data_IF_915894532949
#
_entry.id   IF_915894532949
#
_cell.length_a   1.000
_cell.length_b   1.000
_cell.length_c   1.000
_cell.angle_alpha   90.00
_cell.angle_beta   90.00
_cell.angle_gamma   90.00
#
_symmetry.space_group_name_H-M   'P 1'
#
loop_
_entity.id
_entity.type
_entity.pdbx_description
1 polymer ?
#
# COMPACT_ATOMS: atom_id res chain seq x y z
N UNK A 1 6.12 -24.07 3.77
CA UNK A 1 6.72 -23.70 3.44
C UNK A 1 6.16 -22.47 2.57
N UNK A 2 6.75 -20.91 2.37
CA UNK A 2 6.68 -20.16 1.68
C UNK A 2 6.96 -20.34 -0.13
N UNK A 3 6.03 -19.63 -0.83
CA UNK A 3 6.59 -19.98 -2.31
C UNK A 3 8.13 -19.09 -2.66
N UNK A 4 8.54 -19.91 -3.40
CA UNK A 4 10.03 -18.90 -3.73
C UNK A 4 9.66 -18.09 -5.17
N UNK A 5 9.42 -16.97 -5.21
CA UNK A 5 9.32 -15.91 -6.49
C UNK A 5 10.30 -16.63 -7.62
N UNK A 6 10.03 -16.51 -9.02
CA UNK A 6 11.02 -16.61 -9.97
C UNK A 6 11.90 -15.90 -10.24
N UNK A 7 13.08 -16.41 -9.97
CA UNK A 7 14.30 -15.45 -9.93
C UNK A 7 14.96 -14.62 -11.00
N UNK A 8 14.68 -15.13 -12.42
CA UNK A 8 14.89 -14.70 -13.99
C UNK A 8 13.69 -13.97 -14.42
N UNK A 9 13.43 -12.96 -13.61
CA UNK A 9 12.14 -12.20 -14.38
C UNK A 9 12.88 -10.46 -14.67
N UNK A 10 12.55 -9.52 -15.46
CA UNK A 10 13.23 -7.99 -15.48
C UNK A 10 12.48 -7.49 -14.75
N UNK A 11 11.40 -7.81 -13.56
CA UNK A 11 10.84 -6.87 -12.65
C UNK A 11 11.00 -7.83 -11.36
N UNK A 12 11.27 -7.13 -10.33
CA UNK A 12 11.14 -7.64 -8.85
C UNK A 12 9.68 -7.34 -8.64
N UNK A 13 8.65 -6.43 -8.57
CA UNK A 13 7.47 -5.99 -8.29
C UNK A 13 6.86 -5.17 -9.50
N UNK A 14 5.33 -6.01 -10.02
CA UNK A 14 4.47 -5.05 -10.96
C UNK A 14 3.45 -4.76 -9.83
N UNK A 15 3.01 -3.18 -9.72
CA UNK A 15 1.95 -2.69 -9.04
C UNK A 15 0.74 -2.65 -9.99
N UNK A 16 -0.36 -3.01 -9.81
CA UNK A 16 -1.55 -2.56 -10.68
C UNK A 16 -2.55 -1.79 -9.17
N UNK A 17 -3.30 -1.17 -9.29
CA UNK A 17 -3.80 -0.12 -8.23
C UNK A 17 -3.76 1.26 -8.54
N UNK A 18 -4.38 2.01 -7.02
CA UNK A 18 -4.21 3.33 -7.24
C UNK A 18 -2.57 4.40 -7.22
N UNK A 19 -2.85 5.30 -8.09
CA UNK A 19 -1.77 6.15 -8.38
C UNK A 19 -2.52 7.53 -8.31
N UNK A 20 -2.64 8.53 -7.07
CA UNK A 20 -3.02 9.42 -7.09
C UNK A 20 -2.57 10.92 -6.59
N UNK A 21 -3.13 11.98 -6.56
CA UNK A 21 -2.93 13.53 -6.36
C UNK A 21 -3.44 13.76 -4.95
N UNK A 22 -2.48 13.93 -3.74
CA UNK A 22 -3.14 14.36 -2.14
C UNK A 22 -3.23 15.92 -2.35
N UNK A 23 -4.02 16.78 -2.20
CA UNK A 23 -4.07 17.66 -1.75
C UNK A 23 -3.97 17.69 -0.09
N UNK A 24 -2.84 18.17 0.30
CA UNK A 24 -3.02 17.91 1.54
C UNK A 24 -3.06 19.02 2.21
N UNK A 25 -4.46 19.38 3.34
CA UNK A 25 -4.45 20.51 4.09
C UNK A 25 -4.32 20.53 5.29
N UNK A 26 -3.00 21.38 5.96
CA UNK A 26 -2.33 21.48 7.24
C UNK A 26 -3.80 22.46 8.04
N UNK A 27 -4.19 21.93 9.06
CA UNK A 27 -5.07 22.98 9.79
C UNK A 27 -5.24 23.57 11.58
N UNK A 28 -5.13 24.20 11.90
CA UNK A 28 -5.06 24.46 13.41
C UNK A 28 -5.66 23.26 14.29
N UNK A 29 -6.52 22.56 13.76
CA UNK A 29 -7.14 21.50 14.68
C UNK A 29 -8.18 20.92 13.97
N UNK A 30 -8.49 19.95 14.68
CA UNK A 30 -9.48 18.92 13.55
C UNK A 30 -10.86 19.40 12.95
N UNK A 31 -11.19 19.28 12.46
CA UNK A 31 -12.50 19.02 11.67
C UNK A 31 -13.64 18.08 11.75
N UNK A 32 -14.60 18.47 13.30
CA UNK A 32 -15.42 17.51 13.29
C UNK A 32 -16.59 17.53 12.15
N UNK A 33 -16.89 16.46 11.48
CA UNK A 33 -18.13 16.95 10.11
C UNK A 33 -19.52 16.45 11.24
N UNK A 34 -19.41 16.71 12.00
CA UNK A 34 -21.08 16.20 12.74
C UNK A 34 -21.55 16.96 13.76
N UNK A 35 -20.35 18.21 13.62
CA UNK A 35 -21.20 19.52 15.08
C UNK A 35 -21.21 20.74 14.01
N UNK A 36 -22.03 21.62 14.64
CA UNK A 36 -21.78 23.04 14.41
C UNK A 36 -20.60 23.75 14.04
N UNK A 37 -20.06 23.49 13.34
CA UNK A 37 -18.14 24.40 13.00
C UNK A 37 -18.54 25.76 12.07
N UNK A 38 -17.53 26.94 12.24
CA UNK A 38 -17.35 28.02 11.50
C UNK A 38 -17.76 27.47 9.96
N UNK A 39 -18.16 28.23 9.22
CA UNK A 39 -18.62 28.19 7.82
C UNK A 39 -17.48 28.31 7.19
N UNK A 40 -15.95 29.19 7.74
CA UNK A 40 -14.50 29.39 7.29
C UNK A 40 -13.57 29.04 7.89
N UNK A 41 -12.21 28.46 7.60
CA UNK A 41 -11.67 27.68 8.45
C UNK A 41 -10.35 28.13 7.55
N UNK A 42 -9.15 28.82 8.30
CA UNK A 42 -8.01 29.23 7.19
C UNK A 42 -7.19 27.71 7.28
N UNK A 43 -6.58 27.68 6.04
CA UNK A 43 -5.60 26.60 6.12
C UNK A 43 -4.57 27.09 6.49
N UNK A 44 -3.83 26.80 7.19
CA UNK A 44 -2.18 27.12 7.60
C UNK A 44 -0.76 26.55 6.73
N UNK A 45 -1.54 25.12 6.03
CA UNK A 45 -0.18 24.88 4.79
C UNK A 45 -0.83 23.71 3.84
N UNK A 46 -0.70 24.20 2.57
CA UNK A 46 -1.25 23.61 1.45
C UNK A 46 0.19 22.76 1.23
N UNK A 47 -0.40 21.27 0.73
CA UNK A 47 0.97 20.81 -0.14
C UNK A 47 0.05 20.27 -1.58
N UNK A 48 0.62 19.61 -2.44
CA UNK A 48 0.09 19.01 -3.51
C UNK A 48 1.35 18.08 -3.88
N UNK A 49 1.05 16.76 -3.64
CA UNK A 49 1.95 15.51 -3.34
C UNK A 49 1.40 14.31 -4.51
N UNK A 50 2.16 13.56 -4.42
CA UNK A 50 2.22 12.27 -4.97
C UNK A 50 1.50 11.13 -4.20
N UNK A 51 0.33 10.22 -4.57
CA UNK A 51 0.40 9.05 -3.48
C UNK A 51 -0.24 8.04 -4.48
N UNK A 52 -1.24 7.41 -3.65
CA UNK A 52 -2.06 6.07 -3.88
C UNK A 52 -0.96 4.90 -3.57
N UNK A 53 -1.82 4.04 -3.05
CA UNK A 53 -1.31 2.64 -2.64
C UNK A 53 -0.61 1.81 -3.19
N UNK A 54 -0.87 1.61 -4.22
CA UNK A 54 0.22 0.87 -5.37
C UNK A 54 1.46 1.93 -5.62
N UNK A 55 1.39 3.05 -5.82
CA UNK A 55 2.20 3.97 -6.20
C UNK A 55 3.23 4.26 -5.34
N UNK A 56 2.46 4.49 -4.18
CA UNK A 56 3.78 4.13 -3.02
C UNK A 56 4.35 3.36 -2.47
N UNK A 57 3.77 2.16 -2.46
CA UNK A 57 4.62 0.82 -2.49
C UNK A 57 6.01 0.61 -3.28
N UNK A 58 5.76 0.51 -4.66
CA UNK A 58 6.19 0.76 -5.96
C UNK A 58 7.88 1.61 -5.66
N UNK A 59 7.36 3.08 -5.39
CA UNK A 59 8.41 3.92 -5.11
C UNK A 59 9.25 3.44 -3.79
N UNK A 60 8.85 2.99 -2.82
CA UNK A 60 9.31 2.44 -1.58
C UNK A 60 10.07 0.99 -2.08
N UNK A 61 9.31 0.47 -2.91
CA UNK A 61 10.14 -1.01 -3.59
C UNK A 61 11.32 -0.35 -3.86
N UNK A 62 11.52 0.61 -5.03
CA UNK A 62 12.63 1.08 -5.84
C UNK A 62 13.67 1.86 -4.54
N UNK A 63 13.76 1.89 -4.06
CA UNK A 63 13.85 3.11 -2.50
C UNK A 63 14.81 2.13 -1.84
N UNK A 64 14.15 1.08 -2.18
CA UNK A 64 15.18 -0.71 -1.47
C UNK A 64 16.00 -1.26 -2.51
N UNK A 65 15.75 -0.52 -3.93
CA UNK A 65 16.92 -1.10 -4.48
C UNK A 65 16.25 -2.22 -5.73
N UNK A 66 15.01 -2.04 -5.80
CA UNK A 66 14.36 -3.83 -6.25
C UNK A 66 14.02 -2.41 -7.50
N UNK A 67 14.00 -3.40 -8.85
CA UNK A 67 13.06 -2.86 -10.22
C UNK A 67 11.69 -3.05 -10.07
N UNK A 68 10.61 -2.04 -10.28
CA UNK A 68 9.64 -1.76 -9.94
C UNK A 68 8.91 -1.33 -11.45
N UNK A 69 7.79 -1.77 -11.76
CA UNK A 69 6.89 -1.56 -13.06
C UNK A 69 5.19 -1.30 -12.11
N UNK A 70 4.63 -0.07 -12.60
CA UNK A 70 3.50 0.07 -12.76
C UNK A 70 2.46 -0.04 -14.12
N UNK A 71 1.21 -1.02 -13.76
CA UNK A 71 0.70 -1.20 -14.71
C UNK A 71 -0.79 -0.91 -14.22
N UNK A 72 -1.46 -0.16 -13.75
CA UNK A 72 -2.36 0.56 -13.14
C UNK A 72 -2.80 1.62 -14.07
N UNK A 73 -4.31 2.33 -13.78
CA UNK A 73 -5.03 2.97 -14.30
C UNK A 73 -4.44 4.74 -14.23
N UNK A 74 -3.48 5.26 -15.12
CA UNK A 74 -3.39 7.01 -14.80
C UNK A 74 -4.92 8.02 -15.59
N UNK A 75 -4.89 8.52 -15.37
CA UNK A 75 -5.71 9.63 -16.26
C UNK A 75 -5.25 10.42 -17.20
N UNK A 76 -5.60 11.15 -18.12
CA UNK A 76 -5.02 12.09 -19.17
C UNK A 76 -4.97 13.48 -18.92
N UNK A 77 -5.13 13.90 -17.89
CA UNK A 77 -5.22 15.68 -16.91
C UNK A 77 -3.93 15.52 -16.47
N UNK A 78 -3.93 16.20 -16.59
CA UNK A 78 -2.78 17.11 -15.49
C UNK A 78 -2.21 16.26 -13.92
N UNK A 79 -3.20 16.22 -13.34
CA UNK A 79 -2.70 15.29 -12.11
C UNK A 79 -1.96 14.03 -12.67
N UNK A 80 -2.91 12.94 -13.30
CA UNK A 80 -2.31 11.76 -14.41
C UNK A 80 -0.75 11.94 -14.97
N UNK A 81 -0.63 12.98 -15.39
CA UNK A 81 0.81 13.41 -15.92
C UNK A 81 1.63 13.51 -15.19
N UNK A 82 1.69 14.09 -14.12
CA UNK A 82 2.11 14.86 -12.78
C UNK A 82 2.53 13.53 -11.79
N UNK A 83 1.53 12.41 -11.92
CA UNK A 83 2.00 11.46 -10.89
C UNK A 83 2.97 10.38 -11.76
N UNK A 84 2.34 10.51 -13.34
CA UNK A 84 3.39 9.67 -14.47
C UNK A 84 4.94 10.44 -14.34
N UNK A 85 4.75 11.15 -14.24
CA UNK A 85 6.79 12.14 -13.91
C UNK A 85 6.84 11.34 -12.65
N UNK A 86 6.16 11.85 -11.93
CA UNK A 86 6.88 11.36 -10.12
C UNK A 86 7.05 9.97 -10.32
N UNK A 87 6.46 9.12 -10.82
CA UNK A 87 6.92 7.63 -10.57
C UNK A 87 8.25 7.43 -11.28
N UNK A 88 8.08 7.68 -12.83
CA UNK A 88 9.63 7.69 -13.58
C UNK A 88 10.36 8.59 -12.65
N UNK A 89 10.28 9.76 -11.84
CA UNK A 89 11.36 10.28 -11.44
C UNK A 89 12.19 9.25 -10.15
N UNK A 90 11.35 8.51 -10.00
CA UNK A 90 11.80 7.68 -8.88
C UNK A 90 12.42 6.40 -9.23
N UNK A 91 12.36 6.45 -10.52
CA UNK A 91 13.00 4.86 -11.12
C UNK A 91 11.71 3.78 -11.05
N UNK A 92 10.48 4.07 -10.83
CA UNK A 92 9.39 3.32 -11.39
C UNK A 92 8.89 3.37 -12.72
N UNK A 93 9.10 1.47 -13.44
CA UNK A 93 8.92 1.64 -15.34
C UNK A 93 7.58 2.09 -14.95
N UNK A 94 6.85 2.24 -16.07
CA UNK A 94 5.62 3.02 -16.50
C UNK A 94 5.46 2.92 -17.88
N UNK A 95 5.92 1.59 -18.28
CA UNK A 95 6.18 1.02 -19.85
C UNK A 95 4.43 0.77 -20.23
N UNK A 96 3.93 -0.17 -19.28
CA UNK A 96 2.97 -0.70 -19.22
C UNK A 96 1.60 -0.02 -18.46
N UNK A 97 1.81 1.33 -18.07
CA UNK A 97 0.84 1.74 -17.21
C UNK A 97 -0.39 2.53 -18.26
N UNK A 98 -1.62 2.24 -17.89
CA UNK A 98 -2.75 2.67 -19.25
C UNK A 98 -3.23 4.02 -18.95
N UNK A 99 -2.78 4.79 -19.75
CA UNK A 99 -3.95 6.15 -19.81
C UNK A 99 -4.72 5.92 -19.88
N UNK A 100 -5.76 6.41 -19.59
CA UNK A 100 -7.63 6.77 -19.88
C UNK A 100 -7.85 7.80 -20.01
N UNK A 101 -8.67 7.93 -20.29
CA UNK A 101 -9.29 9.33 -20.88
C UNK A 101 -10.47 9.64 -20.35
N UNK A 102 -10.36 9.92 -18.56
CA UNK A 102 -10.88 10.25 -17.27
C UNK A 102 -9.80 11.53 -16.98
N UNK A 103 -10.44 11.88 -15.82
CA UNK A 103 -9.51 12.86 -14.42
C UNK A 103 -9.18 11.19 -13.78
N UNK A 104 -7.19 12.16 -13.55
CA UNK A 104 -6.80 11.23 -12.42
C UNK A 104 -7.38 10.86 -11.24
N UNK A 105 -7.44 9.91 -10.44
CA UNK A 105 -7.74 10.01 -8.77
C UNK A 105 -6.93 10.98 -7.92
N UNK A 106 -7.57 11.62 -7.00
CA UNK A 106 -7.02 12.39 -6.15
C UNK A 106 -8.02 11.95 -4.77
N UNK A 107 -7.08 13.02 -3.73
CA UNK A 107 -7.79 12.55 -2.16
C UNK A 107 -7.17 14.32 -1.70
N UNK A 108 -8.18 14.40 -1.00
CA UNK A 108 -7.91 15.67 -0.40
C UNK A 108 -7.93 15.21 0.99
N UNK A 109 -6.68 15.80 1.69
CA UNK A 109 -6.00 14.92 3.14
C UNK A 109 -6.18 16.50 3.91
N UNK A 110 -7.24 16.39 4.54
CA UNK A 110 -7.21 17.13 5.92
C UNK A 110 -6.41 16.62 6.87
N UNK A 111 -5.31 17.45 7.89
CA UNK A 111 -4.27 17.10 8.71
C UNK A 111 -4.64 18.01 9.46
N UNK A 112 -5.14 17.41 11.15
CA UNK A 112 -4.79 18.57 12.31
C UNK A 112 -3.53 18.66 13.03
N UNK A 113 -3.17 19.64 12.78
CA UNK A 113 -1.12 19.79 13.10
C UNK A 113 -0.93 19.86 14.35
N UNK A 114 -2.11 19.61 15.20
CA UNK A 114 -1.66 19.48 16.53
C UNK A 114 -2.04 18.03 17.21
N UNK A 115 -2.40 17.08 16.74
CA UNK A 115 -2.61 15.70 16.50
C UNK A 115 -1.83 14.75 15.45
N UNK A 116 -1.51 15.41 14.55
CA UNK A 116 -1.07 14.68 13.51
C UNK A 116 -2.52 13.44 12.34
N UNK A 117 -3.51 13.59 12.89
CA UNK A 117 -4.68 12.85 12.66
C UNK A 117 -4.76 13.41 11.54
N UNK A 118 -5.50 12.54 10.94
CA UNK A 118 -5.89 13.07 9.21
C UNK A 118 -7.46 12.69 9.08
N UNK A 119 -8.06 13.24 8.24
CA UNK A 119 -9.64 12.56 7.67
C UNK A 119 -9.06 12.87 5.91
N UNK A 120 -9.19 11.81 5.37
CA UNK A 120 -8.95 11.59 3.62
C UNK A 120 -10.06 11.21 2.98
N UNK A 121 -10.72 12.41 2.45
CA UNK A 121 -11.67 12.53 1.39
C UNK A 121 -10.80 12.32 -0.06
N UNK A 122 -11.77 11.00 -0.85
CA UNK A 122 -11.35 10.88 -2.43
C UNK A 122 -12.20 10.29 -3.11
N UNK A 123 -11.74 10.82 -4.32
CA UNK A 123 -13.31 10.48 -5.34
C UNK A 123 -11.76 9.76 -6.73
N UNK A 124 -12.38 8.90 -7.27
CA UNK A 124 -11.84 8.16 -8.49
C UNK A 124 -12.70 8.23 -9.90
N UNK A 125 -12.77 8.54 -10.74
CA UNK A 125 -13.30 8.41 -12.15
C UNK A 125 -13.72 7.03 -12.33
N UNK A 126 -14.81 6.57 -12.54
CA UNK A 126 -15.46 5.34 -12.71
C UNK A 126 -14.41 4.57 -14.44
N UNK A 127 -14.26 5.74 -15.44
CA UNK A 127 -13.07 5.76 -16.49
C UNK A 127 -11.77 5.22 -16.40
N UNK A 128 -11.23 5.16 -14.79
CA UNK A 128 -10.36 4.46 -14.66
C UNK A 128 -10.30 2.92 -13.96
N UNK A 129 -11.29 2.54 -14.01
CA UNK A 129 -11.84 1.18 -13.97
C UNK A 129 -10.95 0.21 -15.42
N UNK A 130 -10.41 -1.00 -14.87
CA UNK A 130 -9.19 -1.98 -15.66
C UNK A 130 -10.26 -3.06 -15.87
N UNK A 131 -10.27 -2.97 -17.32
CA UNK A 131 -11.10 -4.08 -17.82
C UNK A 131 -10.18 -5.68 -18.38
N UNK A 132 -10.33 -6.49 -19.35
CA UNK A 132 -9.45 -7.80 -18.83
C UNK A 132 -8.98 -7.77 -20.02
N UNK A 133 -9.16 -6.69 -21.31
CA UNK A 133 -7.78 -6.48 -22.00
C UNK A 133 -6.28 -5.37 -21.63
N UNK A 134 -6.64 -4.59 -20.60
CA UNK A 134 -5.63 -3.85 -19.65
C UNK A 134 -4.45 -4.82 -19.23
N UNK A 135 -5.29 -5.71 -18.36
CA UNK A 135 -4.23 -7.14 -17.80
C UNK A 135 -3.63 -7.55 -18.47
N UNK A 136 -2.38 -7.41 -19.14
CA UNK A 136 -1.81 -8.20 -20.17
C UNK A 136 -0.73 -9.02 -19.15
N UNK A 137 -1.10 -10.41 -19.67
CA UNK A 137 -0.29 -11.80 -19.14
C UNK A 137 1.36 -11.54 -19.12
N UNK A 138 1.54 -10.83 -20.14
CA UNK A 138 3.39 -10.98 -20.45
C UNK A 138 3.58 -9.89 -19.51
N UNK A 139 2.67 -8.77 -19.10
CA UNK A 139 3.32 -7.72 -18.11
C UNK A 139 4.01 -8.69 -16.29
N UNK A 140 2.20 -9.32 -16.53
CA UNK A 140 2.66 -10.43 -15.22
C UNK A 140 3.38 -10.78 -15.12
N UNK A 141 4.21 -12.15 -15.72
CA UNK A 141 4.68 -12.96 -15.97
C UNK A 141 6.19 -12.07 -15.71
N UNK A 142 6.35 -10.90 -16.38
CA UNK A 142 7.68 -10.06 -16.38
C UNK A 142 8.02 -9.79 -14.79
N UNK A 143 6.97 -9.90 -13.97
CA UNK A 143 7.80 -9.58 -12.70
C UNK A 143 7.12 -10.87 -11.48
N UNK A 144 8.57 -10.44 -10.76
CA UNK A 144 8.72 -12.18 -9.56
C UNK A 144 7.55 -11.73 -8.71
N UNK A 145 6.76 -10.42 -7.76
CA UNK A 145 6.12 -10.31 -7.48
C UNK A 145 4.64 -9.31 -8.09
N UNK A 146 3.59 -9.63 -8.25
CA UNK A 146 2.37 -8.59 -8.65
C UNK A 146 1.75 -8.09 -6.95
N UNK A 147 1.75 -6.85 -7.06
CA UNK A 147 1.00 -6.11 -5.49
C UNK A 147 -0.16 -5.10 -6.62
N UNK A 148 -1.18 -5.82 -5.65
CA UNK A 148 -2.43 -5.15 -6.05
C UNK A 148 -3.39 -4.30 -4.57
N UNK A 149 -3.98 -3.54 -4.76
CA UNK A 149 -4.96 -2.59 -4.13
C UNK A 149 -6.31 -3.09 -4.16
N UNK A 150 -7.16 -3.06 -3.35
CA UNK A 150 -8.62 -3.31 -3.16
C UNK A 150 -10.05 -1.89 -4.06
N UNK A 151 -8.97 -0.97 -4.47
CA UNK A 151 -9.52 0.57 -4.73
C UNK A 151 -10.45 -0.22 -6.19
N UNK A 152 -10.17 -0.83 -7.17
CA UNK A 152 -10.52 -1.56 -8.22
C UNK A 152 -10.76 -3.07 -8.08
N UNK A 153 -11.10 -3.42 -6.97
CA UNK A 153 -11.46 -4.92 -6.63
C UNK A 153 -11.57 -5.75 -7.20
N UNK A 154 -11.88 -5.79 -8.76
CA UNK A 154 -12.67 -6.36 -9.99
C UNK A 154 -11.58 -6.83 -10.74
N UNK A 155 -10.39 -5.79 -10.74
CA UNK A 155 -9.13 -5.78 -11.74
C UNK A 155 -8.30 -6.45 -10.82
N UNK A 156 -8.34 -5.74 -9.60
CA UNK A 156 -7.26 -6.74 -8.40
C UNK A 156 -6.81 -8.81 -8.40
N UNK A 157 -8.68 -8.68 -8.48
CA UNK A 157 -8.84 -10.23 -8.54
C UNK A 157 -8.31 -10.84 -9.40
N UNK A 158 -8.87 -9.98 -10.77
CA UNK A 158 -8.53 -10.83 -11.88
C UNK A 158 -6.92 -10.64 -11.84
N UNK A 159 -6.14 -9.44 -11.85
CA UNK A 159 -4.65 -9.55 -12.14
C UNK A 159 -4.11 -10.67 -10.86
N UNK A 160 -4.61 -10.56 -9.64
CA UNK A 160 -3.94 -11.61 -8.91
C UNK A 160 -4.48 -13.39 -9.40
N UNK A 161 -4.97 -13.39 -10.03
CA UNK A 161 -5.76 -14.77 -10.61
C UNK A 161 -4.70 -14.81 -11.48
N UNK A 162 -4.53 -14.55 -12.63
CA UNK A 162 -3.40 -14.45 -13.82
C UNK A 162 -2.45 -14.69 -13.15
N UNK A 163 -1.58 -13.47 -12.49
CA UNK A 163 -0.59 -13.36 -11.91
C UNK A 163 0.32 -14.96 -11.25
N UNK A 164 -0.58 -15.52 -10.16
CA UNK A 164 -0.64 -16.82 -9.80
C UNK A 164 -0.27 -17.77 -10.92
N UNK A 165 -1.14 -17.65 -11.65
CA UNK A 165 -1.16 -18.85 -13.20
C UNK A 165 0.15 -18.77 -13.59
N UNK A 166 0.75 -17.65 -14.27
CA UNK A 166 1.85 -17.74 -14.29
C UNK A 166 3.19 -17.42 -13.53
N UNK A 167 3.17 -18.04 -12.00
CA UNK A 167 4.31 -18.52 -11.36
C UNK A 167 4.36 -17.11 -10.28
N UNK A 168 3.93 -15.89 -10.63
CA UNK A 168 4.25 -14.56 -9.92
C UNK A 168 3.37 -15.08 -8.30
N UNK A 169 4.09 -14.54 -7.22
CA UNK A 169 3.83 -14.49 -6.15
C UNK A 169 2.80 -13.04 -6.20
N UNK A 170 1.63 -13.20 -5.19
CA UNK A 170 0.88 -11.76 -4.82
C UNK A 170 0.59 -11.50 -3.48
N UNK A 171 0.94 -10.26 -3.57
CA UNK A 171 0.82 -9.57 -2.45
C UNK A 171 -0.67 -8.32 -2.52
N UNK A 172 -1.22 -7.92 -1.46
CA UNK A 172 -2.08 -7.14 -1.26
C UNK A 172 -2.27 -6.10 -0.47
N UNK A 173 -2.61 -5.13 -1.16
CA UNK A 173 -3.18 -3.61 0.30
C UNK A 173 -4.55 -3.48 0.66
N UNK A 174 -5.48 -4.53 1.40
CA UNK A 174 -6.57 -4.30 1.76
C UNK A 174 -6.99 -3.43 2.87
N UNK A 175 -7.66 -2.28 2.40
CA UNK A 175 -8.10 -1.59 3.08
C UNK A 175 -9.66 -0.81 3.23
N UNK A 176 -10.53 -1.84 2.68
CA UNK A 176 -11.83 -1.91 2.77
C UNK A 176 -12.16 -3.57 3.01
N UNK A 177 -13.75 -2.88 3.55
CA UNK A 177 -14.20 -4.68 3.31
C UNK A 177 -15.65 -4.27 2.35
N UNK A 178 -15.46 -4.95 1.24
CA UNK A 178 -16.52 -4.99 0.19
C UNK A 178 -17.00 -6.82 0.14
N UNK A 179 -18.58 -6.88 -0.60
CA UNK A 179 -18.88 -8.31 -0.79
C UNK A 179 -17.83 -9.53 -1.50
N UNK A 180 -16.29 -8.73 -2.52
CA UNK A 180 -15.47 -9.52 -2.80
C UNK A 180 -14.23 -9.29 -2.46
N UNK A 181 -14.26 -9.08 -0.97
CA UNK A 181 -12.75 -8.99 -0.37
C UNK A 181 -12.21 -10.26 -0.57
N UNK A 182 -13.26 -11.69 0.10
CA UNK A 182 -12.38 -12.87 -0.07
C UNK A 182 -12.04 -13.59 -0.84
N UNK A 183 -12.66 -12.75 -1.86
CA UNK A 183 -12.50 -13.27 -3.15
C UNK A 183 -11.02 -12.94 -3.91
N UNK A 184 -10.46 -11.51 -3.83
CA UNK A 184 -9.26 -10.68 -3.56
C UNK A 184 -8.12 -11.63 -2.52
N UNK A 185 -8.86 -11.82 -1.39
CA UNK A 185 -7.69 -12.99 -0.14
C UNK A 185 -7.31 -14.01 -0.75
N UNK A 186 -8.38 -14.61 -1.42
CA UNK A 186 -8.34 -16.59 -2.24
C UNK A 186 -7.41 -16.06 -3.00
N UNK A 187 -7.26 -14.89 -4.01
CA UNK A 187 -6.60 -14.82 -5.24
C UNK A 187 -4.96 -14.38 -4.74
N UNK A 188 -4.92 -14.31 -3.71
CA UNK A 188 -3.44 -13.50 -3.25
C UNK A 188 -2.47 -14.73 -2.78
N UNK A 189 -1.29 -14.56 -2.67
CA UNK A 189 -0.66 -14.94 -1.89
C UNK A 189 -0.01 -14.83 -0.20
N UNK A 190 0.26 -13.31 0.20
CA UNK A 190 0.21 -12.88 0.92
C UNK A 190 -0.83 -11.62 1.48
N UNK A 191 -1.84 -11.78 1.46
CA UNK A 191 -3.14 -10.98 1.80
C UNK A 191 -2.03 -9.99 2.94
N UNK A 192 -2.47 -8.73 2.62
CA UNK A 192 -1.89 -7.76 3.83
C UNK A 192 -3.16 -6.58 4.39
N UNK A 193 -3.59 -6.86 5.26
CA UNK A 193 -4.83 -5.75 5.67
C UNK A 193 -4.64 -4.95 6.61
N UNK A 194 -5.37 -3.43 6.70
CA UNK A 194 -5.23 -2.28 7.10
C UNK A 194 -5.90 -3.26 8.79
N UNK A 195 -5.84 -2.58 9.81
CA UNK A 195 -6.10 -2.36 11.34
C UNK A 195 -7.37 -3.24 11.11
N UNK A 196 -7.98 -2.37 10.73
CA UNK A 196 -9.74 -2.94 11.41
C UNK A 196 -10.85 -4.23 10.05
N UNK A 197 -9.64 -4.57 9.17
CA UNK A 197 -10.27 -4.90 8.01
C UNK A 197 -10.56 -6.76 8.50
N UNK A 198 -9.22 -7.29 9.19
CA UNK A 198 -9.77 -9.06 9.48
C UNK A 198 -10.75 -9.02 10.96
N UNK A 199 -11.03 -7.47 12.09
CA UNK A 199 -12.45 -7.90 12.42
C UNK A 199 -13.27 -7.88 11.85
N UNK A 200 -13.47 -6.48 11.05
CA UNK A 200 -14.51 -6.97 10.27
C UNK A 200 -15.10 -7.64 9.25
N UNK A 201 -14.10 -8.58 8.62
CA UNK A 201 -14.32 -9.71 8.17
C UNK A 201 -15.20 -10.61 8.81
N UNK A 202 -14.60 -11.13 9.97
CA UNK A 202 -14.50 -12.52 11.01
C UNK A 202 -15.30 -12.02 12.35
N UNK A 203 -15.78 -10.60 13.10
CA UNK A 203 -16.36 -10.33 13.88
C UNK A 203 -15.78 -10.41 15.10
N UNK A 204 -13.93 -10.96 14.96
CA UNK A 204 -13.65 -11.05 15.97
C UNK A 204 -12.73 -9.71 16.41
N UNK A 205 -12.43 -9.15 17.32
CA UNK A 205 -11.58 -8.27 17.48
C UNK A 205 -10.49 -7.96 17.57
N UNK A 206 -10.01 -9.28 18.28
CA UNK A 206 -8.17 -9.48 18.87
C UNK A 206 -7.91 -9.69 17.44
N UNK A 207 -7.19 -8.85 17.18
CA UNK A 207 -5.98 -9.50 15.49
C UNK A 207 -5.71 -10.71 15.27
N UNK A 208 -4.88 -11.44 16.04
CA UNK A 208 -4.73 -12.91 15.93
C UNK A 208 -5.17 -14.07 16.12
N UNK A 209 -6.51 -14.12 16.86
CA UNK A 209 -7.77 -14.52 16.53
C UNK A 209 -8.49 -14.23 15.43
N UNK A 210 -8.35 -13.25 14.91
CA UNK A 210 -8.91 -12.80 13.58
C UNK A 210 -8.37 -13.76 12.45
N UNK A 211 -7.09 -13.12 12.64
CA UNK A 211 -6.07 -14.05 11.51
C UNK A 211 -6.05 -15.56 11.76
N UNK A 212 -6.45 -16.15 12.63
CA UNK A 212 -6.47 -17.46 12.79
C UNK A 212 -7.84 -18.07 12.18
N UNK A 213 -8.60 -17.64 12.12
CA UNK A 213 -10.24 -17.66 11.77
C UNK A 213 -9.83 -17.18 10.51
N UNK A 214 -9.49 -16.87 9.36
CA UNK A 214 -9.09 -16.18 8.52
C UNK A 214 -8.34 -17.59 7.69
N UNK A 215 -7.46 -18.17 8.59
CA UNK A 215 -6.58 -19.20 8.05
C UNK A 215 -7.54 -20.23 7.61
N UNK A 216 -8.60 -20.83 7.73
CA UNK A 216 -9.02 -21.97 7.30
C UNK A 216 -9.78 -21.35 6.12
N UNK A 217 -9.49 -20.19 5.24
CA UNK A 217 -9.89 -20.44 4.09
C UNK A 217 -8.52 -19.66 3.18
N UNK A 218 -7.16 -19.41 3.65
CA UNK A 218 -6.23 -19.16 2.78
C UNK A 218 -4.82 -19.71 4.04
N UNK A 219 -4.70 -20.44 2.72
CA UNK A 219 -3.09 -21.48 3.91
C UNK A 219 -1.88 -20.65 3.93
N UNK A 220 -2.14 -19.31 2.73
CA UNK A 220 -0.44 -18.54 2.83
C UNK A 220 0.06 -17.95 4.59
N UNK A 221 0.70 -16.95 3.98
CA UNK A 221 1.05 -16.03 5.44
C UNK A 221 -0.28 -15.14 5.25
N UNK A 222 -0.52 -14.68 6.09
CA UNK A 222 -1.89 -13.46 6.65
C UNK A 222 -0.95 -12.53 7.48
N UNK A 223 -1.26 -11.14 7.01
CA UNK A 223 -0.39 -10.16 7.69
C UNK A 223 -1.15 -9.22 7.95
N UNK A 224 -1.26 -8.16 9.21
CA UNK A 224 -2.20 -7.05 9.35
C UNK A 224 -1.09 -6.20 9.58
N UNK A 225 -1.50 -4.86 9.79
CA UNK A 225 -0.45 -3.51 10.48
C UNK A 225 -1.92 -3.36 11.42
N UNK A 226 -1.14 -2.50 12.44
CA UNK A 226 -1.95 -1.97 13.61
C UNK A 226 -1.42 -1.02 13.79
N UNK A 227 -0.91 -0.37 12.86
CA UNK A 227 -0.82 1.21 13.34
C UNK A 227 0.44 1.21 14.52
N UNK A 228 0.37 2.46 14.91
CA UNK A 228 0.84 2.56 16.04
C UNK A 228 1.11 1.21 16.89
N UNK A 229 0.61 0.12 17.14
CA UNK A 229 1.08 -1.21 17.73
C UNK A 229 1.44 -1.79 16.70
N UNK A 230 2.45 -1.63 15.38
CA UNK A 230 3.38 -2.32 14.67
C UNK A 230 2.39 -3.08 13.85
N UNK A 231 2.94 -4.66 13.60
CA UNK A 231 2.15 -5.42 12.85
C UNK A 231 1.81 -7.24 13.26
N UNK A 232 1.29 -7.52 12.86
CA UNK A 232 1.35 -9.00 13.35
C UNK A 232 1.18 -10.08 12.01
N UNK A 233 1.56 -11.17 11.93
CA UNK A 233 1.59 -11.91 10.84
C UNK A 233 1.18 -13.64 11.46
N UNK A 234 0.42 -13.94 10.45
CA UNK A 234 0.21 -15.31 11.42
C UNK A 234 1.34 -16.86 9.83
N UNK A 235 2.23 -16.86 9.83
CA UNK A 235 2.73 -17.76 9.54
C UNK A 235 2.82 -19.14 9.53
N UNK A 236 2.09 -19.94 8.89
CA UNK A 236 1.51 -21.80 9.34
C UNK A 236 0.77 -21.39 10.43
N UNK A 237 0.57 -21.96 11.77
CA UNK A 237 0.40 -21.58 12.70
C UNK A 237 1.10 -20.97 13.46
N UNK A 238 2.11 -20.13 13.36
CA UNK A 238 3.12 -19.06 14.71
C UNK A 238 2.15 -17.95 14.25
N UNK A 239 2.32 -16.95 15.41
CA UNK A 239 1.61 -15.79 14.95
C UNK A 239 3.08 -14.97 15.22
N UNK A 240 3.49 -14.35 14.46
CA UNK A 240 4.53 -13.36 14.45
C UNK A 240 4.01 -11.71 14.90
N UNK A 241 4.38 -11.51 15.87
CA UNK A 241 3.75 -9.88 16.52
C UNK A 241 5.30 -9.09 16.14
N UNK A 242 5.45 -8.06 15.34
CA UNK A 242 6.33 -6.93 15.38
C UNK A 242 6.08 -5.63 16.20
N UNK A 243 6.78 -5.06 17.07
CA UNK A 243 5.98 -3.60 17.39
C UNK A 243 6.65 -2.91 16.70
N UNK A 244 5.63 -1.18 16.42
CA UNK A 244 6.14 -0.21 16.12
C UNK A 244 7.39 0.81 16.53
N UNK A 245 7.84 1.03 15.53
CA UNK A 245 9.29 2.33 16.40
C UNK A 245 8.82 3.29 16.73
N UNK A 246 8.87 4.02 17.98
CA UNK A 246 8.72 5.42 18.24
C UNK A 246 9.32 6.17 17.56
N UNK A 247 8.56 7.08 16.91
CA UNK A 247 9.00 8.30 15.99
C UNK A 247 8.14 9.39 16.50
N UNK A 248 8.67 10.82 16.71
CA UNK A 248 8.09 11.86 16.25
C UNK A 248 6.91 12.05 14.58
N UNK A 249 5.62 11.71 15.25
CA UNK A 249 4.67 11.55 14.01
C UNK A 249 4.48 12.66 13.60
N UNK A 250 4.51 13.00 11.93
CA UNK A 250 4.12 14.46 11.13
C UNK A 250 2.84 14.40 10.23
N UNK A 251 3.00 12.94 9.76
CA UNK A 251 1.80 12.66 8.99
C UNK A 251 1.82 11.07 8.82
N UNK A 252 1.18 10.76 9.33
CA UNK A 252 0.81 9.23 9.11
C UNK A 252 0.40 8.42 7.72
N UNK A 253 0.17 9.75 6.43
CA UNK A 253 -0.08 9.27 4.90
C UNK A 253 1.01 8.04 4.09
N UNK A 254 0.37 7.22 3.73
CA UNK A 254 1.41 5.98 3.18
C UNK A 254 2.10 5.14 4.38
N UNK A 255 2.01 5.22 5.14
CA UNK A 255 2.95 5.03 6.49
C UNK A 255 2.32 2.98 5.98
N UNK A 256 1.25 2.76 5.26
CA UNK A 256 0.92 1.62 5.01
C UNK A 256 1.36 1.22 4.06
N UNK A 257 1.07 1.80 2.77
CA UNK A 257 1.83 1.42 1.75
C UNK A 257 3.64 1.27 1.74
N UNK A 258 4.30 2.15 2.59
CA UNK A 258 5.77 1.86 2.87
C UNK A 258 5.83 0.60 3.78
N UNK A 259 4.81 0.39 4.96
CA UNK A 259 4.88 -0.80 4.95
C UNK A 259 5.07 -2.09 4.48
N UNK A 260 3.96 -2.39 3.37
CA UNK A 260 3.88 -3.12 2.29
C UNK A 260 5.13 -3.13 1.16
N UNK A 261 5.88 -2.21 0.98
CA UNK A 261 7.12 -1.62 0.22
C UNK A 261 7.90 -2.71 1.10
N UNK A 262 8.10 -1.89 2.47
CA UNK A 262 9.35 -2.90 3.17
C UNK A 262 9.31 -4.85 3.45
N UNK A 263 7.86 -4.91 3.15
CA UNK A 263 7.32 -6.68 3.33
C UNK A 263 8.11 -7.03 2.10
N UNK A 264 7.34 -6.73 0.62
CA UNK A 264 7.83 -6.91 -0.36
C UNK A 264 9.23 -7.31 -0.66
N UNK A 265 10.26 -6.00 0.25
CA UNK A 265 11.72 -6.06 -0.07
C UNK A 265 12.19 -7.30 1.25
N UNK A 266 11.65 -7.23 2.13
CA UNK A 266 12.02 -8.24 3.11
C UNK A 266 12.02 -9.99 2.52
N UNK A 267 10.52 -10.01 1.78
CA UNK A 267 10.09 -11.66 1.33
C UNK A 267 11.35 -11.83 -0.03
N UNK A 268 11.48 -10.58 -0.82
CA UNK A 268 12.97 -10.96 -1.88
C UNK A 268 14.32 -10.80 -1.21
N UNK A 269 14.64 -10.92 0.20
CA UNK A 269 15.84 -10.96 0.28
C UNK A 269 15.42 -12.23 0.91
N UNK A 270 14.42 -13.57 1.36
CA UNK A 270 14.19 -14.36 1.76
C UNK A 270 14.50 -14.59 2.86
N UNK A 271 14.15 -13.45 3.74
CA UNK A 271 14.16 -13.02 5.21
C UNK A 271 12.99 -13.91 6.49
N UNK A 272 13.55 -14.21 7.19
CA UNK A 272 11.86 -14.72 8.03
C UNK A 272 10.83 -13.58 8.23
N UNK A 273 9.18 -14.49 8.33
CA UNK A 273 8.84 -13.02 8.54
C UNK A 273 8.81 -12.76 10.01
N UNK A 274 9.80 -12.36 10.90
CA UNK A 274 10.03 -11.55 12.04
C UNK A 274 10.70 -10.52 11.63
N UNK A 275 11.63 -11.31 11.04
CA UNK A 275 12.82 -10.26 10.10
C UNK A 275 11.92 -9.14 9.24
N UNK A 276 10.79 -9.61 8.11
CA UNK A 276 10.49 -9.07 7.44
C UNK A 276 9.56 -8.01 8.12
N UNK A 277 8.69 -8.11 8.75
CA UNK A 277 7.90 -7.10 9.85
C UNK A 277 8.66 -6.21 9.98
N UNK A 278 9.79 -6.59 11.23
CA UNK A 278 10.71 -5.56 12.18
C UNK A 278 11.36 -4.40 10.81
N UNK A 279 11.68 -4.72 9.62
CA UNK A 279 12.02 -3.88 8.84
C UNK A 279 10.75 -3.18 7.95
N UNK A 280 9.62 -3.44 7.52
CA UNK A 280 9.00 -2.69 7.27
C UNK A 280 7.96 -2.04 8.08
N UNK A 281 7.98 -2.78 9.49
CA UNK A 281 7.84 -1.47 10.32
C UNK A 281 8.69 -0.29 10.79
N UNK A 282 10.04 -0.23 10.95
CA UNK A 282 11.03 0.67 10.95
C UNK A 282 10.75 1.23 9.46
N UNK A 283 10.59 0.79 8.17
CA UNK A 283 10.28 1.84 6.89
C UNK A 283 9.08 2.57 7.25
N UNK A 284 7.65 1.99 7.87
CA UNK A 284 6.99 2.81 7.81
C UNK A 284 6.90 4.08 9.10
N UNK A 285 7.77 3.90 10.39
CA UNK A 285 7.93 4.61 10.99
C UNK A 285 8.50 5.77 10.33
N UNK A 286 9.75 5.41 9.54
CA UNK A 286 10.81 6.81 9.17
C UNK A 286 9.64 7.19 8.07
N UNK A 287 8.81 7.20 7.45
CA UNK A 287 8.15 7.67 6.98
C UNK A 287 6.60 8.71 7.46
N UNK A 288 6.81 7.43 8.88
CA UNK A 288 5.31 8.63 9.87
C UNK A 288 6.26 10.49 9.61
N UNK A 289 7.28 10.12 9.69
CA UNK A 289 8.35 11.63 10.24
C UNK A 289 8.70 12.86 9.25
N UNK A 290 7.32 12.60 8.00
CA UNK A 290 7.52 13.61 6.97
C UNK A 290 6.26 13.76 6.58
N UNK A 291 5.97 14.36 5.62
CA UNK A 291 4.46 14.95 5.18
C UNK A 291 4.37 13.75 3.62
N UNK A 292 3.38 13.39 3.11
CA UNK A 292 2.86 13.13 2.25
C UNK A 292 2.99 11.77 1.98
N UNK A 293 2.54 10.93 1.59
CA UNK A 293 2.74 9.46 0.96
C UNK A 293 4.00 8.85 0.55
N UNK A 294 4.13 9.25 -1.17
CA UNK A 294 5.58 8.85 -2.06
C UNK A 294 6.64 10.03 -0.94
N UNK A 295 6.12 11.50 -1.12
CA UNK A 295 7.56 12.30 -0.65
C UNK A 295 8.15 11.96 0.57
N UNK A 296 7.29 11.02 1.55
CA UNK A 296 8.15 10.54 2.92
C UNK A 296 8.88 9.31 2.59
N UNK A 297 8.73 8.33 1.51
CA UNK A 297 9.37 7.03 1.40
C UNK A 297 10.81 7.10 2.22
N UNK A 298 11.08 6.34 3.08
CA UNK A 298 12.47 6.61 3.75
C UNK A 298 13.56 6.21 2.19
N UNK A 299 14.81 6.05 2.70
CA UNK A 299 16.28 5.52 2.02
C UNK A 299 16.38 3.91 2.98
N UNK A 300 16.65 2.96 1.72
CA UNK A 300 17.24 1.74 2.88
C UNK A 300 18.35 2.09 3.99
N UNK A 301 19.14 2.89 3.56
CA UNK A 301 20.35 3.33 4.39
C UNK A 301 19.85 3.74 5.90
N UNK A 302 18.42 4.48 6.02
CA UNK A 302 17.81 5.34 6.66
C UNK A 302 17.24 4.49 7.35
N UNK A 303 16.26 3.21 6.91
CA UNK A 303 15.94 2.14 7.48
C UNK A 303 16.88 1.25 8.22
N UNK A 304 17.90 1.05 7.94
CA UNK A 304 18.74 0.04 8.42
C UNK A 304 19.61 0.38 9.51
N UNK A 305 20.00 1.82 9.74
CA UNK A 305 20.03 2.85 10.57
C UNK A 305 19.04 2.84 11.73
N UNK A 306 17.96 3.05 11.66
CA UNK A 306 17.19 2.75 12.65
C UNK A 306 17.06 1.20 13.64
N UNK A 307 17.06 0.25 12.50
CA UNK A 307 17.39 -1.15 13.13
C UNK A 307 18.29 -1.31 14.16
N UNK A 308 19.64 -0.25 13.64
CA UNK A 308 20.79 -0.72 14.76
C UNK A 308 20.75 0.11 15.85
N UNK A 309 19.39 1.34 16.18
CA UNK A 309 19.48 2.18 17.39
C UNK A 309 18.41 1.27 18.64
N UNK A 310 17.69 0.55 17.63
CA UNK A 310 16.51 -0.38 18.49
C UNK A 310 16.52 -1.42 18.30
#
# INVERSE_FOLDING_TARGET
MQPSPPADRPFDVLGIGAASIDFVHVLPGRIALNVPSPTKRRIDRRLVLCGGQVATTLATSVSFGLRATFAGAIGNDENGARVRRELVSRGVDVTDAIVCDAPNQYAIILVDERSGERTILWDRHPGLALGERDLRPGALAAARIVHVDDVDVDAAIRAATLARAVGAVVTTDIDEVTGRTMELVSASTFPIFAEHVPSAITGIDEPGDALRALRRTHPGVLCATLGARGAIALDGSELVQSPAFVVEAVDTTGAGDVFRGGFIYGYLQGWSTARTLRFANAAAALSCTRFGAMASVPFRDEVERLLQLG
#
